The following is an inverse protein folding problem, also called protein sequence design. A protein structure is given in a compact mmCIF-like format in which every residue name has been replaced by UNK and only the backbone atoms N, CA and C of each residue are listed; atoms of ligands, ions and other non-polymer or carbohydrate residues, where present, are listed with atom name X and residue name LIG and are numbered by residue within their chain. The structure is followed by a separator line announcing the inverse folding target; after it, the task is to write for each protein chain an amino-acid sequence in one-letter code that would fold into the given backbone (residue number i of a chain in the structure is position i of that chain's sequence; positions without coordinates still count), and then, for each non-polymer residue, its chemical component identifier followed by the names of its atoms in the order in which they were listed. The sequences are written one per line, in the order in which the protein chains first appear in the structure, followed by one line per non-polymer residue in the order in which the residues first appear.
data_IF_618662765027
#
_entry.id   IF_618662765027
#
_cell.length_a   1.000
_cell.length_b   1.000
_cell.length_c   1.000
_cell.angle_alpha   90.00
_cell.angle_beta   90.00
_cell.angle_gamma   90.00
#
_symmetry.space_group_name_H-M   'P 1'
#
loop_
_entity.id
_entity.type
_entity.pdbx_description
1 polymer ?
#
# COMPACT_ATOMS: atom_id res chain seq x y z
N UNK A 1 33.97 13.18 3.27
CA UNK A 1 32.16 13.48 2.69
C UNK A 1 31.25 11.92 2.23
N UNK A 2 30.20 12.94 3.00
CA UNK A 2 29.29 11.44 2.96
C UNK A 2 28.10 11.84 1.84
N UNK A 3 28.24 10.10 1.18
CA UNK A 3 27.64 10.23 -0.25
C UNK A 3 26.78 9.56 0.14
N UNK A 4 25.17 10.15 0.27
CA UNK A 4 23.69 9.65 0.04
C UNK A 4 23.90 8.58 -1.35
N UNK A 5 22.89 7.87 -0.93
CA UNK A 5 22.50 6.54 -1.89
C UNK A 5 21.52 7.70 -2.92
N UNK A 6 21.86 7.32 -3.80
CA UNK A 6 20.92 7.87 -5.47
C UNK A 6 20.56 6.73 -6.31
N UNK A 7 19.21 5.58 -5.34
CA UNK A 7 18.77 4.60 -6.49
C UNK A 7 18.26 5.35 -7.89
N UNK A 8 18.85 5.08 -8.70
CA UNK A 8 18.08 5.20 -10.00
C UNK A 8 17.46 3.89 -10.65
N UNK A 9 16.22 4.26 -11.53
CA UNK A 9 15.30 3.52 -11.54
C UNK A 9 14.75 3.13 -13.18
N UNK A 10 15.32 4.45 -14.07
CA UNK A 10 15.97 4.56 -15.29
C UNK A 10 16.58 5.41 -15.52
N UNK A 11 17.03 5.78 -16.60
CA UNK A 11 18.10 7.12 -17.23
C UNK A 11 17.96 8.59 -16.72
N UNK A 12 16.62 8.78 -16.68
CA UNK A 12 15.66 10.28 -15.91
C UNK A 12 15.30 10.10 -14.72
N UNK A 13 14.68 8.80 -14.59
CA UNK A 13 13.66 8.66 -12.63
C UNK A 13 14.84 8.25 -12.59
N UNK A 14 15.14 8.86 -10.92
CA UNK A 14 15.48 8.35 -9.66
C UNK A 14 14.40 7.51 -8.86
N UNK A 15 13.76 7.07 -7.79
CA UNK A 15 13.24 5.74 -7.47
C UNK A 15 11.67 6.52 -7.62
N UNK A 16 11.02 6.05 -8.07
CA UNK A 16 9.74 6.45 -8.75
C UNK A 16 8.48 6.41 -7.37
N UNK A 17 7.91 7.54 -7.77
CA UNK A 17 6.34 7.32 -7.14
C UNK A 17 5.40 5.32 -7.05
N UNK A 18 5.14 5.60 -5.66
CA UNK A 18 4.77 4.17 -5.42
C UNK A 18 3.29 3.92 -6.34
N UNK A 19 2.67 5.05 -6.74
CA UNK A 19 1.26 4.63 -7.71
C UNK A 19 2.05 4.39 -9.21
N UNK A 20 3.49 4.94 -9.70
CA UNK A 20 4.03 4.48 -10.90
C UNK A 20 4.70 2.83 -10.75
N UNK A 21 4.87 2.54 -9.87
CA UNK A 21 4.95 1.14 -9.13
C UNK A 21 3.47 -0.04 -9.74
N UNK A 22 2.21 0.71 -9.42
CA UNK A 22 1.39 -0.28 -8.93
C UNK A 22 1.00 -1.14 -10.32
N UNK A 23 0.31 -1.63 -9.88
CA UNK A 23 -0.03 -2.92 -11.42
C UNK A 23 -1.54 -3.55 -10.80
N UNK A 24 -2.35 -3.46 -11.41
CA UNK A 24 -3.57 -3.86 -11.58
C UNK A 24 -3.89 -5.33 -10.93
N UNK A 25 -4.06 -5.66 -9.82
CA UNK A 25 -4.48 -7.27 -9.04
C UNK A 25 -3.17 -7.72 -8.49
N UNK A 26 -2.61 -6.65 -7.98
CA UNK A 26 -1.11 -6.56 -7.09
C UNK A 26 -1.47 -6.75 -5.61
N UNK A 27 -0.88 -7.97 -4.54
CA UNK A 27 -1.87 -7.86 -3.39
C UNK A 27 -0.52 -8.07 -2.39
N UNK A 28 -0.57 -6.49 -1.80
CA UNK A 28 0.62 -6.12 -0.48
C UNK A 28 0.80 -7.40 0.05
N UNK A 29 -0.74 -7.47 1.09
CA UNK A 29 -0.75 -8.33 2.15
C UNK A 29 -2.01 -8.68 2.02
N UNK A 30 -2.08 -10.45 2.58
CA UNK A 30 -3.36 -10.63 2.95
C UNK A 30 -3.69 -10.93 4.30
N UNK A 31 -4.83 -10.21 4.95
CA UNK A 31 -5.47 -9.95 6.00
C UNK A 31 -5.82 -11.36 6.56
N UNK A 32 -5.84 -11.80 7.85
CA UNK A 32 -6.21 -13.17 7.60
C UNK A 32 -7.68 -13.18 8.39
N UNK A 33 -8.01 -14.42 7.99
CA UNK A 33 -10.05 -14.06 7.71
C UNK A 33 -10.04 -14.09 9.75
N UNK A 34 -11.13 -13.51 9.48
CA UNK A 34 -11.82 -13.03 11.39
C UNK A 34 -12.45 -14.21 11.23
N UNK A 35 -12.17 -14.46 13.06
CA UNK A 35 -11.96 -15.52 13.42
C UNK A 35 -13.98 -15.76 13.46
N UNK A 36 -14.73 -16.92 13.97
CA UNK A 36 -15.69 -17.31 13.22
C UNK A 36 -17.01 -16.42 14.76
N UNK A 37 -16.47 -16.88 15.96
CA UNK A 37 -17.44 -16.25 16.77
C UNK A 37 -17.33 -14.41 16.69
N UNK A 38 -16.16 -13.61 15.85
CA UNK A 38 -16.16 -12.33 16.17
C UNK A 38 -17.57 -12.28 14.50
N UNK A 39 -17.31 -13.25 13.56
CA UNK A 39 -18.13 -13.69 12.75
C UNK A 39 -19.68 -13.21 13.09
N UNK A 40 -20.48 -14.21 13.75
CA UNK A 40 -21.03 -14.68 13.99
C UNK A 40 -21.90 -13.43 15.58
N UNK A 41 -21.21 -12.95 15.92
CA UNK A 41 -21.46 -12.22 16.87
C UNK A 41 -21.78 -10.51 16.34
N UNK A 42 -21.05 -10.10 14.83
CA UNK A 42 -20.61 -8.54 14.98
C UNK A 42 -21.94 -8.93 13.42
N UNK A 43 -21.37 -9.51 12.65
CA UNK A 43 -22.89 -9.97 11.32
C UNK A 43 -21.34 -9.32 10.42
N UNK A 44 -22.68 -8.11 9.19
CA UNK A 44 -22.09 -7.66 8.73
C UNK A 44 -21.83 -6.19 9.20
N UNK A 45 -20.31 -5.65 9.26
CA UNK A 45 -19.71 -4.58 9.78
C UNK A 45 -20.69 -3.44 8.60
N UNK A 46 -20.54 -3.30 7.24
CA UNK A 46 -21.53 -2.76 6.41
C UNK A 46 -23.13 -1.90 7.12
N UNK A 47 -23.93 -2.88 7.46
CA UNK A 47 -25.03 -2.70 8.04
C UNK A 47 -24.98 -1.70 9.05
N UNK A 48 -24.07 -1.24 9.69
CA UNK A 48 -23.96 -0.61 11.00
C UNK A 48 -23.62 1.14 10.28
N UNK A 49 -23.35 1.35 9.19
CA UNK A 49 -23.01 2.61 8.44
C UNK A 49 -24.33 2.68 7.71
N UNK A 50 -24.61 3.85 7.56
CA UNK A 50 -25.86 4.42 6.88
C UNK A 50 -25.15 4.64 5.28
N UNK A 51 -26.47 4.26 4.36
CA UNK A 51 -25.90 4.59 3.03
C UNK A 51 -25.45 5.81 2.60
N UNK A 52 -25.79 6.85 2.67
CA UNK A 52 -25.22 7.63 2.59
C UNK A 52 -23.73 8.29 3.09
N UNK A 53 -23.42 7.68 4.17
CA UNK A 53 -22.44 7.68 4.11
C UNK A 53 -21.17 6.82 3.89
N UNK A 54 -21.44 5.65 2.88
CA UNK A 54 -20.94 4.76 2.48
C UNK A 54 -19.98 5.06 1.02
N UNK A 55 -18.67 4.99 1.11
CA UNK A 55 -18.03 5.10 -0.46
C UNK A 55 -18.48 4.31 -1.60
N UNK A 56 -18.68 5.49 -2.33
CA UNK A 56 -19.40 4.32 -3.84
C UNK A 56 -18.36 3.90 -4.80
N UNK A 57 -16.79 4.42 -4.74
CA UNK A 57 -16.13 4.22 -5.61
C UNK A 57 -14.76 3.95 -4.73
N UNK A 58 -14.59 2.36 -4.75
CA UNK A 58 -13.08 2.05 -4.31
C UNK A 58 -11.87 3.34 -4.26
N UNK A 59 -10.96 3.86 -3.34
CA UNK A 59 -10.12 4.88 -2.86
C UNK A 59 -8.61 3.86 -3.84
N UNK A 60 -8.34 5.33 -5.05
CA UNK A 60 -7.30 4.51 -5.69
C UNK A 60 -6.04 4.24 -5.46
N UNK A 61 -5.88 3.46 -4.40
CA UNK A 61 -4.74 3.11 -3.74
C UNK A 61 -3.65 2.70 -4.50
N UNK A 62 -2.04 2.36 -4.87
CA UNK A 62 -1.48 1.94 -5.05
C UNK A 62 -1.72 0.24 -4.93
N UNK A 63 -1.62 -0.96 -5.89
CA UNK A 63 -1.57 -2.08 -5.68
C UNK A 63 -0.27 -2.38 -6.17
N UNK A 64 0.08 -3.39 -5.33
CA UNK A 64 2.47 -3.05 -4.98
C UNK A 64 2.07 -4.58 -4.31
N UNK A 65 3.06 -5.06 -4.30
CA UNK A 65 3.45 -6.33 -3.50
C UNK A 65 4.49 -6.69 -2.53
N UNK A 66 4.46 -6.83 -1.27
CA UNK A 66 4.82 -6.68 0.13
C UNK A 66 6.57 -6.33 -0.39
N UNK A 67 7.22 -6.70 -1.00
CA UNK A 67 8.52 -6.91 -1.41
C UNK A 67 8.81 -5.39 -2.51
N UNK A 68 7.91 -5.43 -3.26
CA UNK A 68 7.62 -3.87 -3.56
C UNK A 68 7.72 -2.75 -3.07
N UNK A 69 7.03 -3.31 -1.99
CA UNK A 69 6.44 -1.54 -0.68
C UNK A 69 8.13 -1.80 0.09
N UNK A 70 8.57 -2.59 0.73
CA UNK A 70 9.65 -2.78 1.82
C UNK A 70 10.61 -2.14 0.86
N UNK A 71 11.42 -2.36 -0.79
CA UNK A 71 12.03 -2.10 -1.48
C UNK A 71 11.88 -0.57 -1.43
N UNK A 72 10.86 -0.25 -2.02
CA UNK A 72 10.16 1.36 -2.30
C UNK A 72 10.80 2.13 -0.97
N UNK A 73 10.25 1.99 -0.12
CA UNK A 73 10.76 1.94 1.08
C UNK A 73 11.96 2.44 1.80
N UNK A 74 12.73 1.55 1.63
CA UNK A 74 14.39 0.99 1.96
C UNK A 74 15.28 2.22 1.17
N UNK A 75 14.65 1.88 -0.45
CA UNK A 75 15.67 3.05 -1.21
C UNK A 75 15.34 4.72 -0.97
N UNK A 76 13.67 4.77 -0.29
CA UNK A 76 13.65 6.16 0.21
C UNK A 76 14.77 6.64 1.49
N UNK A 77 14.16 5.59 2.13
CA UNK A 77 14.82 6.23 3.37
C UNK A 77 16.76 6.36 3.31
N UNK A 78 17.12 5.64 2.56
CA UNK A 78 18.34 5.70 1.97
C UNK A 78 19.04 7.03 1.16
N UNK A 79 18.18 7.63 0.67
CA UNK A 79 17.73 8.42 -0.61
C UNK A 79 17.35 9.87 0.86
N UNK A 80 17.21 9.92 2.12
CA UNK A 80 16.87 11.04 3.42
C UNK A 80 18.57 11.46 4.07
N UNK A 81 18.11 12.76 4.48
CA UNK A 81 19.06 13.04 4.94
C UNK A 81 18.83 13.19 6.25
N UNK A 82 19.27 12.03 7.44
CA UNK A 82 19.11 11.88 8.70
C UNK A 82 18.79 12.93 9.73
#
# INVERSE_FOLDING_TARGET
MFRQARWQYDKEKIEPLIFELSEEGKIGHIIPEVEKEIKDEIGNPEDEIPPNLRRKDLPELPQVTEVEVVRHYTRLSQMNYG
#
